data_IF_537781184154
#
_entry.id   IF_537781184154
#
_cell.length_a   1.000
_cell.length_b   1.000
_cell.length_c   1.000
_cell.angle_alpha   90.00
_cell.angle_beta   90.00
_cell.angle_gamma   90.00
#
_symmetry.space_group_name_H-M   'P 1'
#
loop_
_entity.id
_entity.type
_entity.pdbx_description
1 polymer ?
#
# COMPACT_ATOMS: atom_id res chain seq x y z
N UNK A 1 23.78 -2.76 2.53
CA UNK A 1 23.78 -1.48 1.82
C UNK A 1 23.89 -0.41 2.83
N UNK A 2 25.20 -0.13 3.34
CA UNK A 2 25.31 0.91 4.36
C UNK A 2 24.16 2.64 3.73
N UNK A 3 24.81 2.56 2.39
CA UNK A 3 24.24 4.01 2.24
C UNK A 3 22.81 4.44 1.69
N UNK A 4 21.96 3.34 1.96
CA UNK A 4 20.60 3.05 1.85
C UNK A 4 19.51 4.00 2.89
N UNK A 5 18.50 4.68 2.75
CA UNK A 5 18.09 5.11 3.57
C UNK A 5 17.09 4.09 4.35
N UNK A 6 17.15 2.68 4.19
CA UNK A 6 16.52 1.73 4.78
C UNK A 6 17.51 0.45 5.43
N UNK A 7 19.03 0.91 5.36
CA UNK A 7 19.35 -0.23 6.12
C UNK A 7 19.59 0.18 7.49
N UNK A 8 19.48 -1.18 7.95
CA UNK A 8 19.44 -1.33 9.49
C UNK A 8 20.62 -2.41 10.14
N UNK A 9 21.79 -1.38 10.63
CA UNK A 9 22.92 -1.83 11.35
C UNK A 9 22.76 -2.84 12.14
N UNK A 10 21.60 -3.61 12.55
CA UNK A 10 21.32 -4.66 13.73
C UNK A 10 20.87 -6.14 12.58
N UNK A 11 20.28 -5.93 10.82
CA UNK A 11 20.41 -6.68 10.60
C UNK A 11 21.80 -7.48 9.48
N UNK A 12 22.04 -8.76 9.82
CA UNK A 12 22.61 -9.63 9.26
C UNK A 12 22.43 -10.72 8.30
N UNK A 13 23.24 -11.25 7.92
CA UNK A 13 23.33 -12.34 6.88
C UNK A 13 22.59 -13.64 7.41
N UNK A 14 22.66 -13.79 8.56
CA UNK A 14 21.93 -15.23 9.07
C UNK A 14 20.52 -14.78 9.46
N UNK A 15 20.53 -13.29 10.00
CA UNK A 15 19.02 -12.88 10.79
C UNK A 15 18.69 -11.09 10.14
N UNK A 16 18.36 -11.55 9.17
CA UNK A 16 17.60 -10.61 8.54
C UNK A 16 15.90 -10.04 8.87
N UNK A 17 15.36 -9.28 9.23
CA UNK A 17 13.77 -9.14 9.82
C UNK A 17 13.31 -8.67 8.68
N UNK A 18 13.66 -8.02 7.68
CA UNK A 18 13.64 -7.26 6.80
C UNK A 18 13.27 -8.03 5.55
N UNK A 19 12.11 -7.97 4.47
CA UNK A 19 11.74 -9.35 3.36
C UNK A 19 11.09 -7.73 2.39
N UNK A 20 12.13 -7.88 1.26
CA UNK A 20 11.57 -7.52 0.28
C UNK A 20 10.48 -8.03 -0.82
N UNK A 21 10.02 -8.08 -2.03
CA UNK A 21 9.83 -8.65 -3.10
C UNK A 21 9.36 -7.59 -4.30
N UNK A 22 10.10 -8.30 -5.60
CA UNK A 22 9.89 -7.43 -6.89
C UNK A 22 8.58 -7.71 -7.27
N UNK A 23 7.72 -6.37 -8.01
CA UNK A 23 6.65 -5.79 -8.76
C UNK A 23 7.04 -5.37 -10.42
N UNK A 24 6.05 -5.73 -10.68
CA UNK A 24 5.97 -5.65 -12.19
C UNK A 24 5.08 -4.55 -12.57
N UNK A 25 5.00 -3.30 -13.58
CA UNK A 25 4.25 -2.62 -13.51
C UNK A 25 3.02 -3.12 -14.52
N UNK A 26 1.83 -2.73 -14.47
CA UNK A 26 0.77 -3.66 -15.00
C UNK A 26 -0.12 -2.11 -15.26
N UNK A 27 -0.54 -1.47 -14.99
CA UNK A 27 -1.71 -0.53 -15.53
C UNK A 27 -0.94 1.19 -15.36
N UNK A 28 -0.96 2.45 -15.57
CA UNK A 28 -1.18 3.56 -15.07
C UNK A 28 -2.42 4.13 -15.74
N UNK A 29 -3.06 4.63 -14.32
CA UNK A 29 -4.27 5.35 -14.52
C UNK A 29 -4.45 6.68 -15.22
N UNK A 30 -5.90 7.28 -16.04
CA UNK A 30 -4.82 8.68 -16.45
C UNK A 30 -5.38 9.97 -15.35
N UNK A 31 -5.95 9.67 -14.27
CA UNK A 31 -5.92 10.67 -13.42
C UNK A 31 -5.32 9.66 -11.84
N UNK A 32 -4.95 10.51 -10.91
CA UNK A 32 -4.26 9.68 -9.45
C UNK A 32 -5.93 9.91 -8.73
N UNK A 33 -6.46 8.80 -8.51
CA UNK A 33 -7.66 8.36 -7.27
C UNK A 33 -6.78 9.32 -5.97
N UNK A 34 -7.17 10.67 -5.74
CA UNK A 34 -7.08 11.34 -4.32
C UNK A 34 -7.50 10.58 -3.17
N UNK A 35 -6.45 10.51 -2.08
CA UNK A 35 -7.06 10.32 -0.61
C UNK A 35 -8.30 10.52 -0.16
N UNK A 36 -8.42 12.04 -0.25
CA UNK A 36 -9.83 12.21 0.12
C UNK A 36 -11.01 11.69 -0.61
N UNK A 37 -11.09 11.43 -1.82
CA UNK A 37 -11.99 11.17 -3.08
C UNK A 37 -12.16 9.36 -2.83
N UNK A 38 -11.33 8.91 -1.96
CA UNK A 38 -11.11 7.25 -1.99
C UNK A 38 -11.97 7.35 -0.34
N UNK A 39 -12.05 7.99 0.51
CA UNK A 39 -12.27 8.63 1.80
C UNK A 39 -14.34 8.79 2.06
N UNK A 40 -14.56 9.33 0.54
CA UNK A 40 -16.03 9.51 0.42
C UNK A 40 -16.88 8.04 0.24
N UNK A 41 -16.15 6.82 -0.31
CA UNK A 41 -16.68 5.77 -1.01
C UNK A 41 -16.95 5.05 0.29
N UNK A 42 -18.05 4.51 0.86
CA UNK A 42 -18.60 3.74 1.58
C UNK A 42 -17.88 2.16 1.49
N UNK A 43 -18.14 1.91 0.16
CA UNK A 43 -17.79 0.63 0.06
C UNK A 43 -16.43 0.31 0.48
N UNK A 44 -15.65 1.63 0.70
CA UNK A 44 -13.97 1.58 1.22
C UNK A 44 -13.56 1.67 2.78
N UNK A 45 -14.61 1.90 3.85
CA UNK A 45 -14.60 2.53 4.75
C UNK A 45 -14.28 1.40 5.65
N UNK A 46 -14.04 -0.04 5.28
CA UNK A 46 -13.67 -1.09 6.10
C UNK A 46 -11.55 -1.14 5.47
N UNK A 47 -11.50 -0.09 4.68
CA UNK A 47 -10.09 -0.45 4.41
C UNK A 47 -8.98 0.30 4.79
N UNK A 48 -7.88 -0.38 5.81
CA UNK A 48 -7.23 0.21 6.70
C UNK A 48 -6.91 1.64 5.86
N UNK A 49 -5.98 1.93 4.87
CA UNK A 49 -6.27 3.50 3.64
C UNK A 49 -6.56 4.45 4.37
N UNK A 50 -8.08 4.14 4.50
CA UNK A 50 -9.30 5.47 4.54
C UNK A 50 -9.69 5.45 6.49
N UNK A 51 -8.77 4.44 7.57
CA UNK A 51 -9.51 4.79 8.55
C UNK A 51 -7.88 5.64 9.37
N UNK A 52 -8.85 6.33 10.76
CA UNK A 52 -8.28 7.13 11.17
C UNK A 52 -7.04 6.60 11.61
N UNK A 53 -5.78 7.45 11.78
CA UNK A 53 -4.49 6.78 12.54
C UNK A 53 -4.15 5.68 12.32
N UNK A 54 -4.42 4.70 10.70
CA UNK A 54 -3.77 3.92 9.88
C UNK A 54 -2.17 4.68 9.78
N UNK A 55 -1.41 3.17 9.82
CA UNK A 55 -0.16 3.85 9.54
C UNK A 55 0.78 2.33 8.64
N UNK A 56 -0.19 1.79 8.36
CA UNK A 56 -0.23 0.25 7.47
C UNK A 56 0.00 0.89 5.69
N UNK A 57 2.01 0.64 5.56
CA UNK A 57 2.35 0.57 4.58
C UNK A 57 1.75 -0.14 3.48
N UNK A 58 1.72 -1.24 3.71
CA UNK A 58 0.95 -2.85 2.80
C UNK A 58 -0.17 -3.07 4.02
N UNK A 59 -1.29 -3.13 2.79
CA UNK A 59 -2.35 -3.81 3.46
C UNK A 59 -3.43 -4.76 2.85
N UNK A 60 -3.93 -5.79 3.43
CA UNK A 60 -4.68 -6.42 2.12
C UNK A 60 -5.87 -5.92 1.31
N UNK A 61 -6.27 -6.02 0.46
CA UNK A 61 -8.15 -5.30 -0.24
C UNK A 61 -8.43 -6.68 -0.17
N UNK A 62 -10.23 -6.64 -0.31
CA UNK A 62 -10.99 -7.43 -0.56
C UNK A 62 -11.29 -7.25 -1.87
N UNK A 63 -11.92 -8.44 -2.54
CA UNK A 63 -12.37 -8.38 -3.81
C UNK A 63 -13.19 -7.14 -4.24
N UNK A 64 -14.12 -7.22 -3.47
CA UNK A 64 -15.30 -5.99 -3.09
C UNK A 64 -14.55 -4.30 -3.39
N UNK A 65 -13.38 -4.24 -2.43
CA UNK A 65 -12.92 -3.18 -2.05
C UNK A 65 -12.24 -2.99 -3.65
N UNK A 66 -11.57 -4.06 -4.46
CA UNK A 66 -10.46 -4.10 -5.07
C UNK A 66 -11.55 -3.79 -6.64
N UNK A 67 -13.16 -4.08 -6.85
CA UNK A 67 -13.75 -3.80 -7.94
C UNK A 67 -14.06 -2.23 -7.30
N UNK A 68 -14.29 -2.22 -6.63
CA UNK A 68 -14.99 -0.19 -5.95
C UNK A 68 -13.97 -0.06 -6.65
N UNK A 69 -12.50 0.24 -6.14
CA UNK A 69 -11.88 1.48 -6.51
C UNK A 69 -11.20 1.70 -8.54
N UNK A 70 -11.75 0.27 -8.65
CA UNK A 70 -12.03 0.30 -10.26
C UNK A 70 -12.69 0.41 -10.84
N UNK A 71 -13.54 0.78 -10.36
CA UNK A 71 -15.09 1.69 -10.63
C UNK A 71 -14.50 2.82 -10.57
N UNK A 72 -13.85 3.33 -9.75
CA UNK A 72 -13.00 5.01 -10.17
C UNK A 72 -12.57 5.55 -10.42
N UNK A 73 -12.01 4.72 -11.69
CA UNK A 73 -10.87 5.11 -12.72
C UNK A 73 -11.05 5.50 -13.72
#
# INVERSE_FOLDING_TARGET
EPDSHYFDPKAGPDKNPWTAIDVAHVETFPHVLKLDYLKQQTALAEMPLVQKGSRLSVMPVTAEQWAAVIALR
#
